data_IF_182029928516
#
_entry.id   IF_182029928516
#
_cell.length_a   1.000
_cell.length_b   1.000
_cell.length_c   1.000
_cell.angle_alpha   90.00
_cell.angle_beta   90.00
_cell.angle_gamma   90.00
#
_symmetry.space_group_name_H-M   'P 1'
#
loop_
_entity.id
_entity.type
_entity.pdbx_description
1 polymer ?
#
# COMPACT_ATOMS: atom_id res chain seq x y z
N UNK A 1 -31.91 -9.63 -18.88
CA UNK A 1 -30.08 -9.12 -18.33
C UNK A 1 -30.73 -8.25 -17.54
N UNK A 2 -29.73 -8.33 -16.01
CA UNK A 2 -29.86 -7.44 -15.56
C UNK A 2 -28.62 -6.17 -15.68
N UNK A 3 -28.11 -5.70 -16.43
CA UNK A 3 -26.72 -5.08 -16.99
C UNK A 3 -26.65 -3.75 -15.37
N UNK A 4 -25.50 -3.78 -15.28
CA UNK A 4 -24.76 -2.60 -14.29
C UNK A 4 -25.24 -1.42 -15.12
N UNK A 5 -25.65 0.26 -14.62
CA UNK A 5 -25.70 1.13 -15.04
C UNK A 5 -24.34 1.45 -15.48
N UNK A 6 -23.67 2.40 -15.75
CA UNK A 6 -22.42 2.83 -15.94
C UNK A 6 -21.52 3.64 -14.55
N UNK A 7 -22.75 4.00 -13.81
CA UNK A 7 -22.10 4.50 -12.48
C UNK A 7 -22.28 3.32 -11.82
N UNK A 8 -22.86 2.44 -11.38
CA UNK A 8 -22.95 1.24 -10.79
C UNK A 8 -21.40 0.42 -11.12
N UNK A 9 -21.22 0.02 -12.46
CA UNK A 9 -20.07 -0.54 -12.71
C UNK A 9 -18.60 0.50 -12.19
N UNK A 10 -18.64 1.42 -12.40
CA UNK A 10 -17.42 2.69 -11.74
C UNK A 10 -17.32 2.52 -10.66
N UNK A 11 -18.06 2.35 -10.15
CA UNK A 11 -18.53 1.90 -7.95
C UNK A 11 -17.61 0.89 -8.08
N UNK A 12 -18.21 -0.57 -8.63
CA UNK A 12 -17.50 -1.96 -8.36
C UNK A 12 -16.31 -2.04 -9.13
N UNK A 13 -15.92 -1.44 -10.46
CA UNK A 13 -14.91 -1.27 -10.93
C UNK A 13 -13.36 -1.16 -9.70
N UNK A 14 -13.82 0.23 -9.26
CA UNK A 14 -13.17 0.47 -8.18
C UNK A 14 -12.63 0.08 -6.75
N UNK A 15 -14.09 -0.77 -6.52
CA UNK A 15 -13.65 -1.46 -4.93
C UNK A 15 -13.40 -2.84 -5.49
N UNK A 16 -13.44 -3.88 -6.98
CA UNK A 16 -12.95 -4.66 -6.92
C UNK A 16 -11.25 -4.36 -7.41
N UNK A 17 -11.11 -3.38 -8.01
CA UNK A 17 -9.29 -2.88 -7.93
C UNK A 17 -8.85 -2.66 -6.72
N UNK A 18 -8.96 -2.17 -5.73
CA UNK A 18 -9.01 -1.91 -4.26
C UNK A 18 -8.77 -3.52 -3.59
N UNK A 19 -9.96 -4.11 -3.62
CA UNK A 19 -9.91 -5.68 -3.56
C UNK A 19 -8.45 -6.40 -4.34
N UNK A 20 -8.62 -6.36 -5.37
CA UNK A 20 -7.23 -6.72 -5.88
C UNK A 20 -5.69 -6.47 -5.48
N UNK A 21 -5.81 -5.64 -5.60
CA UNK A 21 -4.65 -4.84 -4.49
C UNK A 21 -3.96 -5.39 -3.43
N UNK A 22 -5.31 -5.44 -2.31
CA UNK A 22 -4.99 -6.40 -1.30
C UNK A 22 -4.74 -7.29 -1.34
N UNK A 23 -5.12 -8.18 -2.11
CA UNK A 23 -4.55 -9.38 -2.19
C UNK A 23 -3.86 -9.90 -2.81
N UNK A 24 -3.15 -8.98 -3.65
CA UNK A 24 -1.50 -9.23 -4.28
C UNK A 24 -0.64 -8.94 -2.91
N UNK A 25 -1.00 -7.88 -2.19
CA UNK A 25 -0.01 -7.46 -1.01
C UNK A 25 -0.15 -8.53 -0.06
N UNK A 26 -1.38 -9.18 0.36
CA UNK A 26 -1.23 -11.02 0.98
C UNK A 26 -0.87 -11.52 0.51
N UNK A 27 -0.49 -11.88 -1.02
CA UNK A 27 0.17 -12.69 -1.94
C UNK A 27 1.30 -12.42 -1.36
N UNK A 28 2.11 -11.08 -1.10
CA UNK A 28 3.45 -11.19 -1.11
C UNK A 28 4.22 -11.57 0.44
N UNK A 29 3.12 -10.69 0.65
CA UNK A 29 3.50 -11.37 2.27
C UNK A 29 3.29 -12.48 2.65
N UNK A 30 2.75 -13.51 2.18
CA UNK A 30 2.70 -14.82 2.68
C UNK A 30 4.40 -15.76 2.12
N UNK A 31 4.52 -15.12 0.70
CA UNK A 31 5.59 -15.87 -0.25
C UNK A 31 6.84 -15.39 0.41
N UNK A 32 7.26 -13.98 0.45
CA UNK A 32 8.10 -13.31 0.52
C UNK A 32 8.28 -13.09 2.38
N UNK A 33 9.78 -13.40 2.96
CA UNK A 33 10.13 -12.57 4.07
C UNK A 33 10.55 -11.29 3.67
N UNK A 34 9.81 -10.32 4.50
CA UNK A 34 10.62 -8.94 4.76
C UNK A 34 10.59 -8.75 5.85
N UNK A 35 11.91 -8.18 6.53
CA UNK A 35 11.84 -7.38 7.39
C UNK A 35 12.60 -6.01 7.35
N UNK A 36 11.60 -4.77 8.19
CA UNK A 36 12.04 -3.08 7.94
C UNK A 36 13.46 -3.47 9.08
N UNK A 37 13.93 -1.84 8.95
CA UNK A 37 15.07 -1.17 9.45
C UNK A 37 14.49 -0.92 10.85
N UNK A 38 12.86 -0.77 10.96
CA UNK A 38 12.48 -0.55 12.60
C UNK A 38 11.42 -1.44 12.76
N UNK A 39 11.27 -2.66 11.69
CA UNK A 39 10.33 -3.95 12.01
C UNK A 39 11.01 -5.00 11.92
N UNK A 40 10.49 -5.86 12.20
CA UNK A 40 10.59 -7.72 12.32
C UNK A 40 9.49 -8.17 11.90
N UNK A 41 9.36 -9.04 10.71
CA UNK A 41 7.94 -9.52 11.00
C UNK A 41 8.65 -11.01 11.20
N UNK A 42 7.49 -11.27 12.62
CA UNK A 42 7.35 -12.65 13.07
C UNK A 42 6.36 -13.83 12.40
N UNK A 43 6.59 -14.89 11.53
CA UNK A 43 6.29 -15.73 11.09
C UNK A 43 5.56 -16.44 12.03
N UNK A 44 4.10 -16.09 12.35
CA UNK A 44 3.60 -17.28 13.29
C UNK A 44 2.46 -18.25 12.36
N UNK A 45 2.64 -18.37 10.87
CA UNK A 45 1.67 -18.54 9.92
C UNK A 45 2.34 -20.28 9.61
N UNK A 46 2.10 -21.48 9.80
CA UNK A 46 2.78 -22.49 9.12
C UNK A 46 2.52 -22.78 7.62
N UNK A 47 3.74 -23.39 7.28
CA UNK A 47 3.27 -23.63 5.96
C UNK A 47 2.52 -24.54 5.26
N UNK A 48 1.39 -25.25 5.99
CA UNK A 48 0.66 -25.95 5.54
C UNK A 48 -0.90 -25.07 5.75
N UNK A 49 -0.96 -23.96 6.45
CA UNK A 49 -1.83 -23.02 6.81
C UNK A 49 -1.02 -21.78 5.83
N UNK A 50 -0.13 -21.14 4.91
CA UNK A 50 0.30 -20.27 3.80
C UNK A 50 -0.22 -21.00 2.57
N UNK A 51 -0.44 -22.48 2.76
CA UNK A 51 -0.58 -23.11 1.51
C UNK A 51 -2.59 -23.04 1.01
N UNK A 52 -3.00 -23.19 2.33
CA UNK A 52 -4.35 -23.52 2.30
C UNK A 52 -4.88 -21.83 1.78
N UNK A 53 -4.41 -20.66 2.49
CA UNK A 53 -4.70 -19.36 1.76
C UNK A 53 -4.25 -18.98 1.01
N UNK A 54 -3.13 -19.70 0.42
CA UNK A 54 -2.74 -19.43 -0.57
C UNK A 54 -3.67 -19.85 -1.68
N UNK A 55 -4.00 -20.97 -1.87
CA UNK A 55 -5.03 -21.75 -2.04
C UNK A 55 -6.45 -20.66 -2.44
N UNK A 56 -7.06 -20.44 -1.68
CA UNK A 56 -7.97 -19.75 -1.31
C UNK A 56 -8.26 -18.51 -1.93
N UNK A 57 -7.10 -17.53 -1.46
CA UNK A 57 -6.71 -16.39 -2.66
C UNK A 57 -7.07 -16.62 -3.78
N UNK A 58 -6.46 -17.71 -4.70
CA UNK A 58 -6.29 -18.11 -5.88
C UNK A 58 -7.43 -18.31 -6.32
N UNK A 59 -8.33 -19.49 -5.87
CA UNK A 59 -10.25 -19.00 -5.62
C UNK A 59 -10.72 -17.68 -6.46
N UNK A 60 -10.42 -17.06 -5.02
CA UNK A 60 -10.77 -15.57 -4.95
C UNK A 60 -10.42 -14.48 -6.03
N UNK A 61 -9.48 -14.55 -6.88
CA UNK A 61 -8.78 -13.74 -8.03
C UNK A 61 -9.85 -14.29 -9.19
N UNK A 62 -10.02 -15.64 -9.03
CA UNK A 62 -11.11 -16.69 -10.19
C UNK A 62 -12.59 -16.04 -9.79
N UNK A 63 -13.08 -15.73 -8.63
CA UNK A 63 -14.93 -15.29 -8.78
C UNK A 63 -14.49 -13.97 -9.05
N UNK A 64 -13.20 -13.47 -8.63
CA UNK A 64 -13.29 -11.59 -9.15
C UNK A 64 -13.03 -11.65 -10.90
N UNK A 65 -12.16 -12.64 -11.52
CA UNK A 65 -12.47 -12.83 -12.83
C UNK A 65 -13.56 -12.72 -13.46
N UNK A 66 -14.50 -13.89 -12.90
CA UNK A 66 -15.88 -14.24 -13.84
C UNK A 66 -16.63 -13.24 -13.32
N UNK A 67 -16.91 -12.38 -12.38
CA UNK A 67 -17.85 -11.27 -11.59
C UNK A 67 -17.60 -9.88 -12.35
N UNK A 68 -16.02 -9.82 -12.84
CA UNK A 68 -15.95 -9.07 -13.70
C UNK A 68 -16.08 -9.25 -15.13
N UNK A 69 -16.42 -10.39 -15.45
CA UNK A 69 -16.38 -10.67 -17.47
C UNK A 69 -18.03 -10.84 -17.16
N UNK A 70 -18.78 -11.29 -16.23
CA UNK A 70 -20.63 -11.10 -16.07
C UNK A 70 -20.77 -10.23 -15.72
N UNK A 71 -20.53 -8.79 -15.50
CA UNK A 71 -20.83 -7.61 -15.21
C UNK A 71 -20.63 -6.81 -16.37
N UNK A 72 -19.24 -7.00 -17.05
CA UNK A 72 -18.30 -6.13 -18.27
C UNK A 72 -18.13 -4.98 -17.52
N UNK A 73 -17.04 -5.66 -16.18
CA UNK A 73 -16.75 -4.10 -15.31
C UNK A 73 -15.36 -3.66 -16.69
N UNK A 74 -14.86 -2.33 -16.19
CA UNK A 74 -14.00 -1.72 -17.20
C UNK A 74 -12.32 -2.32 -15.82
N UNK A 75 -11.70 -2.68 -16.88
CA UNK A 75 -10.22 -2.79 -16.23
C UNK A 75 -9.44 -1.06 -15.80
N UNK A 76 -9.44 -1.05 -14.70
CA UNK A 76 -8.86 0.21 -14.26
C UNK A 76 -7.18 0.71 -14.70
N UNK A 77 -6.45 0.97 -16.21
CA UNK A 77 -4.94 1.08 -16.18
C UNK A 77 -4.56 1.85 -15.08
N UNK A 78 -3.25 1.07 -14.81
CA UNK A 78 -2.74 1.87 -13.77
C UNK A 78 -1.36 2.58 -14.24
N UNK A 79 -1.32 3.63 -14.08
CA UNK A 79 -0.35 3.91 -14.87
C UNK A 79 1.30 3.72 -13.79
N UNK A 80 2.75 3.11 -13.93
CA UNK A 80 3.17 3.35 -13.41
C UNK A 80 3.74 3.83 -12.13
N UNK A 81 4.31 5.15 -13.46
CA UNK A 81 5.03 6.53 -13.35
C UNK A 81 4.28 6.90 -12.00
N UNK A 82 2.93 7.41 -12.10
CA UNK A 82 1.82 7.53 -11.56
C UNK A 82 2.07 7.18 -9.71
N UNK A 83 2.01 6.02 -9.95
CA UNK A 83 1.73 5.19 -8.59
C UNK A 83 3.47 5.75 -8.05
N UNK A 84 4.45 5.58 -8.86
CA UNK A 84 5.74 6.14 -8.05
C UNK A 84 5.83 7.59 -7.47
N UNK A 85 4.99 8.55 -8.42
CA UNK A 85 5.23 9.49 -8.00
C UNK A 85 4.60 9.69 -6.86
N UNK A 86 2.74 9.38 -6.72
CA UNK A 86 1.98 9.50 -5.28
C UNK A 86 3.02 8.44 -4.53
N UNK A 87 3.24 7.59 -4.58
CA UNK A 87 4.27 7.08 -3.33
C UNK A 87 5.57 7.89 -2.73
N UNK A 88 6.33 8.76 -3.51
CA UNK A 88 7.25 9.43 -3.45
C UNK A 88 6.77 10.38 -2.31
N UNK A 89 5.50 11.55 -3.09
CA UNK A 89 4.80 12.17 -2.12
C UNK A 89 4.62 11.83 -0.97
N UNK A 90 3.95 10.56 -0.71
CA UNK A 90 3.10 10.08 0.75
C UNK A 90 4.46 10.23 1.50
N UNK A 91 5.38 9.58 1.33
CA UNK A 91 6.76 9.40 1.52
C UNK A 91 7.29 10.83 2.41
N UNK A 92 7.10 12.00 1.62
CA UNK A 92 7.61 13.24 1.62
C UNK A 92 7.04 13.51 2.99
N UNK A 93 5.49 13.50 3.07
CA UNK A 93 4.54 14.06 4.12
C UNK A 93 4.42 13.17 5.63
N UNK A 94 4.95 11.67 5.46
CA UNK A 94 5.17 11.05 6.56
C UNK A 94 6.85 11.53 7.09
N UNK A 95 8.13 11.90 6.35
CA UNK A 95 8.80 12.10 7.20
C UNK A 95 8.69 14.13 7.80
N UNK A 96 7.65 14.51 6.44
CA UNK A 96 7.58 16.47 7.28
C UNK A 96 6.75 15.89 8.60
N UNK A 97 5.58 15.06 8.92
CA UNK A 97 5.41 14.69 10.38
C UNK A 97 6.01 14.65 11.47
N UNK A 98 7.35 14.02 11.42
CA UNK A 98 7.99 13.98 12.06
C UNK A 98 8.93 14.79 12.71
N UNK A 99 9.03 15.83 11.59
CA UNK A 99 9.54 16.77 11.99
C UNK A 99 10.15 17.82 13.51
N UNK A 100 11.14 18.48 13.62
CA UNK A 100 11.33 18.22 15.04
C UNK A 100 10.00 19.54 15.85
N UNK A 101 9.48 20.87 14.89
CA UNK A 101 7.92 21.60 14.71
C UNK A 101 6.69 20.88 15.03
N UNK A 102 7.07 19.74 14.68
CA UNK A 102 5.78 19.04 14.76
C UNK A 102 5.65 17.85 15.96
N UNK A 103 7.26 17.36 16.08
CA UNK A 103 7.24 16.92 17.52
C UNK A 103 7.17 17.55 18.58
N UNK A 104 7.48 18.65 18.57
CA UNK A 104 7.74 19.45 19.62
C UNK A 104 6.26 20.11 19.76
N UNK A 105 5.77 20.28 18.80
CA UNK A 105 4.48 20.64 19.35
C UNK A 105 3.29 19.46 20.10
N UNK A 106 3.51 18.36 19.28
CA UNK A 106 2.31 17.47 19.53
C UNK A 106 3.03 16.69 21.13
N UNK A 107 4.19 16.51 21.59
CA UNK A 107 4.84 15.78 22.32
C UNK A 107 5.62 16.49 23.49
N UNK A 108 6.01 17.44 23.02
CA UNK A 108 6.85 18.41 24.38
C UNK A 108 8.38 18.64 23.85
N UNK A 109 9.26 19.30 24.01
CA UNK A 109 10.48 19.79 23.95
C UNK A 109 11.23 18.25 23.59
N UNK A 110 11.98 18.38 22.32
CA UNK A 110 12.76 17.48 22.33
C UNK A 110 14.52 17.59 22.89
N UNK A 111 14.83 16.39 23.46
CA UNK A 111 16.39 16.46 24.11
C UNK A 111 17.59 16.23 23.22
N UNK A 112 17.21 16.29 21.58
CA UNK A 112 18.25 16.67 20.71
C UNK A 112 18.64 17.69 19.92
N UNK A 113 19.82 18.08 19.29
CA UNK A 113 19.72 19.02 18.30
C UNK A 113 18.83 19.45 17.60
N UNK A 114 17.85 20.15 17.05
CA UNK A 114 16.90 19.97 16.14
C UNK A 114 17.42 20.06 14.73
N UNK A 115 17.95 21.20 14.72
CA UNK A 115 18.97 21.55 13.45
C UNK A 115 19.55 20.60 13.19
N UNK A 116 20.15 19.58 13.75
CA UNK A 116 20.82 18.40 13.34
C UNK A 116 19.47 17.12 12.39
N UNK A 117 18.92 17.28 13.36
CA UNK A 117 17.36 16.09 13.82
C UNK A 117 16.46 16.39 11.98
N UNK A 118 16.59 17.55 11.75
CA UNK A 118 15.80 18.03 10.77
C UNK A 118 16.82 18.35 9.26
N UNK A 119 18.19 18.32 9.75
CA UNK A 119 19.02 18.21 8.72
C UNK A 119 19.16 16.77 7.98
N UNK A 120 19.00 16.01 8.92
CA UNK A 120 18.75 14.39 8.67
C UNK A 120 17.59 14.16 7.56
N UNK A 121 16.47 14.26 8.24
CA UNK A 121 14.85 14.51 8.05
C UNK A 121 14.81 15.47 6.61
N UNK A 122 15.67 16.06 6.50
CA UNK A 122 15.45 16.87 5.22
C UNK A 122 16.21 16.37 3.69
N UNK A 123 17.85 15.69 4.14
CA UNK A 123 18.65 14.58 3.38
C UNK A 123 17.13 13.83 2.57
N UNK A 124 16.78 12.60 3.68
CA UNK A 124 16.32 11.94 3.25
C UNK A 124 14.70 12.17 2.33
N UNK A 125 14.28 13.21 2.50
CA UNK A 125 13.13 13.90 1.34
C UNK A 125 13.80 14.12 0.42
N UNK A 126 14.69 14.78 0.35
CA UNK A 126 15.79 15.29 -0.90
C UNK A 126 16.01 14.14 -1.71
N UNK A 127 16.39 12.77 -0.97
CA UNK A 127 16.86 11.44 -2.16
C UNK A 127 15.70 11.34 -2.20
N UNK A 128 14.55 11.30 -1.61
CA UNK A 128 12.92 10.71 -2.46
C UNK A 128 12.94 11.44 -3.40
N UNK A 129 13.18 12.68 -3.65
CA UNK A 129 12.57 13.60 -5.01
C UNK A 129 13.93 13.25 -5.84
N UNK A 130 14.74 12.55 -5.80
CA UNK A 130 15.62 12.96 -6.79
C UNK A 130 15.58 10.77 -7.33
N UNK A 131 14.66 10.09 -6.88
CA UNK A 131 14.02 8.98 -6.70
C UNK A 131 13.19 8.69 -8.40
#
# INVERSE_FOLDING_TARGET
MNSLSEKHKRAVSSTIHILEKSIDEMMYMLTNHFDGTSYKVKEDIDDKRKTEILKKIKKLKKLIENFSAEYKLNKNVIIQSRVFESKKTFWGIYLEDISSDRLNKKYGAMSVDEKEYDGKLQNMINFIKSL
#
